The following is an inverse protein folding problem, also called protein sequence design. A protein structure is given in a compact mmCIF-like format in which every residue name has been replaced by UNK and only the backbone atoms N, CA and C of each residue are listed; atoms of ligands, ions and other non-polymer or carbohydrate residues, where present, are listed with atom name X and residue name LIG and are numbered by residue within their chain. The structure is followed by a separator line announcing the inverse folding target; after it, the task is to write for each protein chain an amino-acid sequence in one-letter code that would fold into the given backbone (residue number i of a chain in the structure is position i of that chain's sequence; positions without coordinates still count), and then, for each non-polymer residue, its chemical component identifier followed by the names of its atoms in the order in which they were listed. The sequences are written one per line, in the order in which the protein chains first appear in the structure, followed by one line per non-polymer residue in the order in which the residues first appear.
data_IF_603605043455
#
_entry.id   IF_603605043455
#
_cell.length_a   1.000
_cell.length_b   1.000
_cell.length_c   1.000
_cell.angle_alpha   90.00
_cell.angle_beta   90.00
_cell.angle_gamma   90.00
#
_symmetry.space_group_name_H-M   'P 1'
#
loop_
_entity.id
_entity.type
_entity.pdbx_description
1 polymer ?
#
# COMPACT_ATOMS: atom_id res chain seq x y z
N UNK A 1 8.26 10.52 11.73
CA UNK A 1 8.10 11.71 11.14
C UNK A 1 9.20 12.31 10.20
N UNK A 2 9.09 12.31 8.99
CA UNK A 2 9.80 13.56 8.66
C UNK A 2 9.78 14.85 7.92
N UNK A 3 10.52 15.66 7.50
CA UNK A 3 10.35 16.78 6.85
C UNK A 3 8.51 16.97 5.99
N UNK A 4 8.12 15.77 5.76
CA UNK A 4 7.20 15.74 4.24
C UNK A 4 5.93 15.50 5.12
N UNK A 5 6.34 15.24 6.97
CA UNK A 5 4.91 15.57 8.05
C UNK A 5 4.91 16.40 8.38
N UNK A 6 5.88 17.72 7.87
CA UNK A 6 5.20 19.19 8.54
C UNK A 6 4.45 20.06 7.84
N UNK A 7 3.87 19.36 6.88
CA UNK A 7 2.60 19.91 5.90
C UNK A 7 1.75 19.32 5.46
N UNK A 8 1.38 18.26 6.18
CA UNK A 8 0.43 17.40 6.63
C UNK A 8 -0.52 17.43 7.19
N UNK A 9 -1.51 18.04 7.17
CA UNK A 9 -3.44 18.27 7.75
C UNK A 9 -3.94 17.09 8.07
N UNK A 10 -3.06 15.97 8.07
CA UNK A 10 -4.11 14.76 8.22
C UNK A 10 -2.78 13.74 8.38
N UNK A 11 -2.62 12.59 9.09
CA UNK A 11 -1.93 11.60 9.27
C UNK A 11 -3.08 9.98 9.36
N UNK A 12 -2.44 9.71 8.37
CA UNK A 12 -3.10 8.19 8.01
C UNK A 12 -2.15 7.07 8.69
N UNK A 13 -2.38 6.36 9.57
CA UNK A 13 -1.22 5.57 10.16
C UNK A 13 -1.06 4.28 8.98
N UNK A 14 0.21 4.33 8.70
CA UNK A 14 0.72 3.02 7.59
C UNK A 14 1.12 1.76 8.55
N UNK A 15 1.41 0.86 7.33
CA UNK A 15 2.25 -0.51 7.58
C UNK A 15 3.92 -0.34 7.45
N UNK A 16 4.86 -0.65 8.15
CA UNK A 16 6.42 -0.88 7.79
C UNK A 16 6.42 -1.74 7.09
N UNK A 17 7.62 -1.99 6.42
CA UNK A 17 7.63 -3.15 4.95
C UNK A 17 7.82 -4.65 6.30
N UNK A 18 8.00 -4.48 7.19
CA UNK A 18 8.31 -5.58 8.09
C UNK A 18 7.03 -5.81 8.71
N UNK A 19 6.02 -5.11 8.89
CA UNK A 19 4.52 -5.33 8.95
C UNK A 19 4.16 -5.88 8.49
N UNK A 20 4.04 -6.02 7.04
CA UNK A 20 3.16 -6.19 5.58
C UNK A 20 4.13 -7.22 4.55
N UNK A 21 2.62 -7.94 4.72
CA UNK A 21 3.18 -9.05 2.61
C UNK A 21 3.29 -7.98 1.78
N UNK A 22 4.21 -7.97 0.63
CA UNK A 22 3.98 -7.35 -0.53
C UNK A 22 4.96 -7.34 -1.48
N UNK A 23 5.18 -6.61 -2.22
CA UNK A 23 6.49 -6.53 -3.56
C UNK A 23 6.91 -5.11 -3.83
N UNK A 24 8.38 -5.44 -4.24
CA UNK A 24 8.98 -3.36 -4.32
C UNK A 24 9.96 -4.19 -5.74
N UNK A 25 9.63 -3.28 -6.46
CA UNK A 25 10.47 -3.23 -7.74
C UNK A 25 12.08 -2.66 -7.24
N UNK A 26 13.15 -3.47 -7.35
CA UNK A 26 14.50 -2.84 -7.22
C UNK A 26 14.53 -1.38 -8.62
N UNK A 27 16.33 -1.21 -8.55
CA UNK A 27 16.61 0.01 -9.45
C UNK A 27 16.64 -1.06 -11.10
N UNK A 28 17.21 -2.31 -10.47
CA UNK A 28 16.87 -2.87 -11.89
C UNK A 28 15.98 -3.93 -12.11
N UNK A 29 15.00 -3.32 -12.19
CA UNK A 29 13.62 -3.30 -12.80
C UNK A 29 12.69 -4.95 -12.32
N UNK A 30 13.61 -5.56 -10.91
CA UNK A 30 13.11 -6.72 -10.20
C UNK A 30 12.55 -6.64 -9.31
N UNK A 31 10.91 -7.44 -9.65
CA UNK A 31 10.06 -7.57 -8.21
C UNK A 31 10.67 -8.58 -7.61
N UNK A 32 10.32 -8.24 -5.80
CA UNK A 32 11.23 -8.74 -5.05
C UNK A 32 9.92 -8.99 -4.36
N UNK A 33 10.08 -10.15 -3.44
CA UNK A 33 8.74 -10.46 -2.25
C UNK A 33 8.95 -9.82 -1.02
N UNK A 34 8.14 -9.46 -0.01
CA UNK A 34 8.27 -9.09 1.15
C UNK A 34 7.59 -9.95 1.77
N UNK A 35 8.07 -10.19 3.31
CA UNK A 35 6.99 -10.87 3.84
C UNK A 35 7.16 -10.57 5.01
N UNK A 36 5.84 -10.67 6.01
CA UNK A 36 5.66 -9.47 7.38
C UNK A 36 6.49 -10.84 8.46
N UNK A 37 6.74 -9.67 9.33
CA UNK A 37 7.83 -10.43 10.32
C UNK A 37 7.61 -9.83 11.38
N UNK A 38 7.03 -8.96 11.49
CA UNK A 38 6.24 -7.92 13.08
C UNK A 38 4.62 -8.24 12.68
N UNK A 39 3.87 -7.96 13.88
CA UNK A 39 2.50 -7.88 13.43
C UNK A 39 2.18 -6.44 13.38
N UNK A 40 1.48 -5.67 12.20
CA UNK A 40 1.18 -4.46 11.99
C UNK A 40 0.43 -4.04 13.35
N UNK A 41 1.16 -2.68 13.58
CA UNK A 41 0.62 -1.40 14.79
C UNK A 41 -0.74 -0.81 14.16
N UNK A 42 -0.32 -0.50 13.24
CA UNK A 42 -1.99 -0.08 12.29
C UNK A 42 -2.58 -0.54 12.08
N UNK A 43 -4.23 -0.07 12.35
CA UNK A 43 -5.21 -0.87 11.94
C UNK A 43 -5.30 -1.64 10.48
N UNK A 44 -5.18 -1.20 9.18
CA UNK A 44 -4.72 -1.22 7.85
C UNK A 44 -3.78 -1.25 7.61
N UNK A 45 -3.47 -2.19 6.53
CA UNK A 45 -2.63 -2.26 5.41
C UNK A 45 -2.69 -0.70 4.15
N UNK A 46 -1.40 -0.28 4.02
CA UNK A 46 -1.54 1.38 3.41
C UNK A 46 -2.57 0.80 2.09
N UNK A 47 -2.57 -0.27 1.00
CA UNK A 47 -3.48 -0.12 0.26
C UNK A 47 -4.92 -0.56 0.99
N UNK A 48 -5.40 -0.96 2.17
CA UNK A 48 -6.96 -0.97 2.27
C UNK A 48 -6.74 0.37 3.17
N UNK A 49 -5.87 1.15 3.65
CA UNK A 49 -6.05 2.74 4.08
C UNK A 49 -6.77 3.53 2.72
N UNK A 50 -5.80 3.40 1.85
CA UNK A 50 -6.21 3.88 0.35
C UNK A 50 -7.86 3.65 0.17
N UNK A 51 -7.99 2.39 -0.08
CA UNK A 51 -9.24 1.70 -0.45
C UNK A 51 -10.08 2.66 0.20
N UNK A 52 -10.08 2.58 1.78
CA UNK A 52 -11.25 3.43 2.92
C UNK A 52 -11.08 4.60 2.39
N UNK A 53 -9.59 5.76 2.02
CA UNK A 53 -9.94 6.54 1.81
C UNK A 53 -10.80 7.50 0.25
N UNK A 54 -10.04 6.31 -0.99
CA UNK A 54 -11.31 6.60 -1.99
C UNK A 54 -12.42 6.14 -1.73
N UNK A 55 -13.35 5.39 -1.02
CA UNK A 55 -15.01 5.55 -0.61
C UNK A 55 -15.63 5.97 -0.05
N UNK A 56 -14.44 6.97 1.00
CA UNK A 56 -14.65 7.81 1.87
C UNK A 56 -14.97 9.59 1.00
N UNK A 57 -14.26 9.33 -0.47
CA UNK A 57 -14.45 10.47 -1.18
C UNK A 57 -15.62 9.85 -2.30
N UNK A 58 -16.37 8.82 -1.97
CA UNK A 58 -17.35 8.39 -3.28
C UNK A 58 -16.88 7.64 -4.62
N UNK A 59 -15.63 7.13 -4.33
CA UNK A 59 -15.46 6.24 -4.98
C UNK A 59 -15.76 4.32 -4.84
N UNK A 60 -15.85 3.97 -5.54
CA UNK A 60 -16.57 2.65 -5.51
C UNK A 60 -15.31 1.11 -5.57
N UNK A 61 -14.28 1.40 -4.78
CA UNK A 61 -13.01 0.53 -4.79
C UNK A 61 -13.29 -0.46 -4.13
N UNK A 62 -13.09 -1.30 -4.81
CA UNK A 62 -13.89 -3.15 -3.65
C UNK A 62 -12.32 -3.92 -4.42
N UNK A 63 -11.17 -4.09 -3.65
CA UNK A 63 -10.50 -4.83 -3.73
C UNK A 63 -10.80 -5.54 -2.47
N UNK A 64 -10.88 -7.02 -2.71
CA UNK A 64 -10.53 -7.91 -1.70
C UNK A 64 -9.09 -8.55 -1.08
N UNK A 65 -8.05 -8.56 -2.19
CA UNK A 65 -6.78 -9.24 -1.79
C UNK A 65 -5.62 -8.60 -2.69
N UNK A 66 -4.22 -7.89 -2.41
CA UNK A 66 -3.39 -7.18 -3.20
C UNK A 66 -3.16 -8.14 -4.34
N UNK A 67 -3.55 -8.86 -4.78
CA UNK A 67 -3.18 -9.88 -6.65
C UNK A 67 -4.28 -9.17 -7.25
N UNK A 68 -5.46 -8.22 -6.47
CA UNK A 68 -6.34 -7.85 -8.02
C UNK A 68 -5.85 -6.60 -8.06
N UNK A 69 -5.18 -5.68 -7.25
CA UNK A 69 -3.86 -4.65 -7.63
C UNK A 69 -2.95 -4.50 -8.36
N UNK A 70 -2.26 -5.71 -7.95
CA UNK A 70 -1.17 -6.30 -9.03
C UNK A 70 -1.60 -6.79 -10.63
N UNK A 71 -2.87 -7.52 -10.88
CA UNK A 71 -3.01 -7.75 -11.78
C UNK A 71 -4.27 -5.81 -12.41
N UNK A 72 -3.91 -5.16 -11.82
CA UNK A 72 -4.61 -3.76 -12.41
C UNK A 72 -3.34 -3.19 -13.24
N UNK A 73 -1.96 -3.23 -12.05
CA UNK A 73 -0.74 -2.40 -12.35
C UNK A 73 -0.50 -3.18 -13.29
N UNK A 74 -0.38 -4.62 -13.73
CA UNK A 74 -0.32 -4.90 -14.93
C UNK A 74 -0.20 -5.03 -16.16
N UNK A 75 -2.30 -4.58 -15.59
CA UNK A 75 -2.87 -3.59 -17.07
C UNK A 75 -2.20 -2.41 -17.56
N UNK A 76 -1.86 -1.54 -16.88
CA UNK A 76 -1.47 -0.52 -16.94
C UNK A 76 0.30 -0.15 -17.19
N UNK A 77 0.61 -1.71 -16.80
CA UNK A 77 2.52 -1.05 -16.62
C UNK A 77 2.85 -2.86 -17.53
N UNK A 78 2.71 -3.18 -18.30
CA UNK A 78 3.31 -4.51 -18.69
C UNK A 78 4.35 -4.22 -18.61
N UNK A 79 5.35 -5.23 -18.21
CA UNK A 79 7.28 -5.41 -18.27
C UNK A 79 7.65 -6.00 -17.27
#
# INVERSE_FOLDING_TARGET
LNETANYAHVFLPGSTFLEKDGTFTNAERRINMVRKVLEPKARYADWEATQELARAIGLDWNYTHPSEIMDEIAKTTPS
#
